data_IF_736953453037
#
_entry.id   IF_736953453037
#
_cell.length_a   1.000
_cell.length_b   1.000
_cell.length_c   1.000
_cell.angle_alpha   90.00
_cell.angle_beta   90.00
_cell.angle_gamma   90.00
#
_symmetry.space_group_name_H-M   'P 1'
#
loop_
_entity.id
_entity.type
_entity.pdbx_description
1 polymer ?
#
# COMPACT_ATOMS: atom_id res chain seq x y z
N UNK A 1 -1.46 51.34 -39.81
CA UNK A 1 -2.17 50.26 -39.12
C UNK A 1 -2.26 48.74 -39.75
N UNK A 2 -0.77 48.28 -40.42
CA UNK A 2 -0.57 47.39 -40.82
C UNK A 2 0.45 46.24 -39.96
N UNK A 3 1.23 47.15 -39.28
CA UNK A 3 1.57 46.42 -38.20
C UNK A 3 1.03 46.54 -37.05
N UNK A 4 0.56 47.08 -36.18
CA UNK A 4 -0.72 46.85 -35.37
C UNK A 4 -1.71 45.48 -35.57
N UNK A 5 -1.84 45.32 -36.56
CA UNK A 5 -2.90 43.99 -36.98
C UNK A 5 -1.45 42.45 -36.50
N UNK A 6 -0.36 42.75 -36.98
CA UNK A 6 0.62 42.01 -37.24
C UNK A 6 0.89 41.57 -35.71
N UNK A 7 0.43 42.45 -34.89
CA UNK A 7 1.21 42.42 -33.19
C UNK A 7 0.02 41.64 -32.63
N UNK A 8 -1.27 42.07 -32.73
CA UNK A 8 -2.26 41.06 -32.23
C UNK A 8 -2.66 39.56 -32.91
N UNK A 9 -2.05 39.10 -33.85
CA UNK A 9 -1.62 37.85 -34.69
C UNK A 9 -0.95 37.32 -33.57
N UNK A 10 0.37 37.96 -33.51
CA UNK A 10 1.26 37.29 -32.39
C UNK A 10 1.04 36.81 -30.97
N UNK A 11 0.40 37.60 -30.49
CA UNK A 11 -0.39 37.37 -28.78
C UNK A 11 -1.13 36.00 -29.05
N UNK A 12 -1.82 36.06 -29.96
CA UNK A 12 -3.06 34.62 -30.06
C UNK A 12 -2.25 33.62 -30.04
N UNK A 13 -1.48 33.40 -31.16
CA UNK A 13 -0.88 32.34 -31.22
C UNK A 13 0.47 31.54 -29.84
N UNK A 14 0.46 32.76 -28.92
CA UNK A 14 1.60 32.07 -27.46
C UNK A 14 0.20 31.55 -26.27
N UNK A 15 -0.59 31.55 -26.77
CA UNK A 15 -2.08 31.04 -25.89
C UNK A 15 -1.92 29.90 -25.91
N UNK A 16 -1.31 29.19 -26.75
CA UNK A 16 -1.78 27.64 -26.71
C UNK A 16 -0.99 26.34 -26.34
N UNK A 17 -0.01 26.81 -25.66
CA UNK A 17 0.70 25.87 -25.00
C UNK A 17 0.79 25.61 -23.48
N UNK A 18 -0.25 25.59 -23.08
CA UNK A 18 -0.70 25.01 -21.61
C UNK A 18 -1.09 24.05 -21.91
N UNK A 19 -0.39 22.86 -22.39
CA UNK A 19 -1.00 21.27 -22.52
C UNK A 19 -0.45 20.95 -20.95
N UNK A 20 -1.08 21.48 -19.42
CA UNK A 20 -0.75 21.01 -18.30
C UNK A 20 -0.49 19.45 -18.64
N UNK A 21 0.69 18.47 -19.17
CA UNK A 21 1.14 17.03 -18.98
C UNK A 21 0.77 16.80 -17.64
N UNK A 22 -0.34 16.40 -17.36
CA UNK A 22 -1.18 16.15 -15.62
C UNK A 22 0.48 15.04 -15.55
N UNK A 23 1.10 15.25 -14.77
CA UNK A 23 2.25 14.09 -13.88
C UNK A 23 1.65 13.20 -14.03
N UNK A 24 2.67 12.12 -14.73
CA UNK A 24 2.52 10.68 -14.13
C UNK A 24 2.10 10.13 -12.81
N UNK A 25 2.48 10.86 -11.97
CA UNK A 25 1.97 11.13 -10.19
C UNK A 25 0.47 11.22 -9.94
N UNK A 26 0.19 12.27 -10.98
CA UNK A 26 -1.10 13.01 -11.03
C UNK A 26 -2.08 11.80 -11.48
N UNK A 27 -1.65 11.28 -12.47
CA UNK A 27 -2.81 10.67 -13.29
C UNK A 27 -2.86 8.96 -12.72
N UNK A 28 -1.85 8.90 -11.66
CA UNK A 28 -1.83 7.56 -10.41
C UNK A 28 -2.83 7.44 -9.23
N UNK A 29 -2.37 9.17 -8.99
CA UNK A 29 -3.53 9.02 -7.96
C UNK A 29 -4.83 9.45 -8.18
N UNK A 30 -5.44 9.57 -8.75
CA UNK A 30 -6.90 9.58 -9.73
C UNK A 30 -7.22 7.91 -10.08
N UNK A 31 -6.01 7.00 -10.20
CA UNK A 31 -6.78 5.24 -10.07
C UNK A 31 -6.50 5.45 -8.74
N UNK A 32 -5.79 5.69 -7.97
CA UNK A 32 -5.80 5.15 -6.31
C UNK A 32 -7.01 5.32 -5.19
N UNK A 33 -8.16 6.07 -5.79
CA UNK A 33 -9.15 6.30 -4.63
C UNK A 33 -9.67 5.15 -4.64
N UNK A 34 -9.48 3.87 -5.21
CA UNK A 34 -10.01 2.46 -4.87
C UNK A 34 -8.80 2.11 -3.20
N UNK A 35 -10.03 1.65 -2.20
CA UNK A 35 -9.36 1.03 -1.05
C UNK A 35 -8.61 -0.12 -2.00
N UNK A 36 -7.24 0.04 -1.07
CA UNK A 36 -6.46 -1.52 -1.01
C UNK A 36 -6.92 -2.93 -0.51
N UNK A 37 -7.79 -3.24 -0.10
CA UNK A 37 -8.74 -3.95 0.00
C UNK A 37 -10.26 -3.52 0.32
N UNK A 38 -11.22 -3.82 -0.40
CA UNK A 38 -12.77 -3.72 -0.23
C UNK A 38 -13.17 -4.38 1.32
N UNK A 39 -14.09 -4.08 1.61
CA UNK A 39 -14.60 -4.71 2.91
C UNK A 39 -14.78 -6.55 3.06
N UNK A 40 -15.29 -6.66 1.93
CA UNK A 40 -15.29 -8.38 1.91
C UNK A 40 -14.20 -8.90 1.93
N UNK A 41 -13.00 -8.30 1.27
CA UNK A 41 -11.45 -9.03 1.14
C UNK A 41 -11.17 -8.82 2.34
N UNK A 42 -11.24 -7.58 2.98
CA UNK A 42 -10.71 -7.58 4.53
C UNK A 42 -11.80 -8.93 6.03
N UNK A 43 -12.91 -8.93 5.49
CA UNK A 43 -13.18 -9.83 6.27
C UNK A 43 -13.08 -11.48 5.84
N UNK A 44 -12.57 -11.57 4.57
CA UNK A 44 -12.13 -13.10 3.91
C UNK A 44 -10.41 -12.92 5.01
N UNK A 45 -9.48 -12.06 4.74
CA UNK A 45 -8.21 -12.11 4.98
C UNK A 45 -8.15 -12.05 6.50
N UNK A 46 -8.80 -11.63 7.12
CA UNK A 46 -9.43 -12.00 8.78
C UNK A 46 -9.91 -13.23 9.19
N UNK A 47 -10.39 -13.81 8.38
CA UNK A 47 -10.65 -15.26 8.54
C UNK A 47 -9.30 -16.44 8.04
N UNK A 48 -9.18 -15.86 6.89
CA UNK A 48 -7.16 -16.55 6.57
C UNK A 48 -7.02 -16.22 7.74
N UNK A 49 -6.06 -15.11 8.36
CA UNK A 49 -5.70 -14.85 9.51
C UNK A 49 -5.58 -15.56 10.68
N UNK A 50 -6.61 -15.39 10.89
CA UNK A 50 -7.20 -16.43 12.24
C UNK A 50 -7.30 -17.55 12.18
N UNK A 51 -7.71 -18.15 11.30
CA UNK A 51 -6.94 -19.81 10.92
C UNK A 51 -5.39 -20.53 10.66
N UNK A 52 -4.68 -19.07 10.29
CA UNK A 52 -3.10 -19.19 10.16
C UNK A 52 -2.86 -18.75 11.64
N UNK A 53 -3.15 -18.31 12.14
CA UNK A 53 -2.63 -17.91 13.65
C UNK A 53 -3.61 -19.29 14.70
N UNK A 54 -4.00 -19.90 15.00
CA UNK A 54 -4.77 -21.07 15.48
C UNK A 54 -3.51 -21.91 14.88
N UNK A 55 -2.74 -22.21 13.82
CA UNK A 55 -1.77 -23.36 13.70
C UNK A 55 -0.88 -23.15 14.29
N UNK A 56 -0.32 -21.63 14.56
CA UNK A 56 1.23 -21.42 15.55
C UNK A 56 0.94 -21.71 17.07
N UNK A 57 -0.65 -22.18 16.96
CA UNK A 57 -0.32 -22.79 18.86
C UNK A 57 0.45 -21.46 20.22
N UNK A 58 0.02 -20.04 19.84
CA UNK A 58 0.78 -19.08 20.78
C UNK A 58 0.25 -19.97 22.07
N UNK A 59 0.45 -19.02 23.07
CA UNK A 59 -0.03 -19.37 24.44
C UNK A 59 -0.63 -17.94 24.36
N UNK A 60 -1.28 -17.87 25.29
CA UNK A 60 -2.81 -16.87 25.34
C UNK A 60 -1.58 -15.61 25.56
N UNK A 61 -1.02 -15.37 26.27
CA UNK A 61 0.09 -14.65 26.59
C UNK A 61 0.72 -13.88 25.38
N UNK A 62 1.32 -14.67 24.51
CA UNK A 62 2.24 -14.30 23.36
C UNK A 62 0.90 -14.32 22.30
N UNK A 63 -0.16 -14.98 22.52
CA UNK A 63 -1.26 -14.14 21.02
C UNK A 63 -1.96 -13.46 21.67
N UNK A 64 -2.13 -12.41 23.07
CA UNK A 64 -2.81 -11.21 22.71
C UNK A 64 -1.63 -9.97 22.15
N UNK A 65 -0.19 -10.49 22.75
CA UNK A 65 0.77 -9.49 22.38
C UNK A 65 1.24 -9.54 21.25
N UNK A 66 1.09 -10.26 20.03
CA UNK A 66 1.07 -10.95 18.82
C UNK A 66 0.00 -10.15 17.91
N UNK A 67 -1.06 -10.65 18.66
CA UNK A 67 -2.20 -9.69 18.08
C UNK A 67 -2.35 -8.49 18.12
N UNK A 68 -1.49 -7.81 19.39
CA UNK A 68 -1.70 -6.31 19.38
C UNK A 68 -1.05 -5.86 18.00
N UNK A 69 0.58 -6.23 17.91
CA UNK A 69 1.51 -5.70 17.33
C UNK A 69 0.93 -5.97 15.53
N UNK A 70 0.33 -6.60 15.51
CA UNK A 70 -0.41 -7.33 14.26
C UNK A 70 -1.09 -6.29 14.14
N UNK A 71 -2.22 -5.87 14.67
CA UNK A 71 -3.58 -5.10 14.18
C UNK A 71 -3.34 -3.77 14.40
N UNK A 72 -2.07 -3.07 15.12
CA UNK A 72 -1.45 -1.86 14.90
C UNK A 72 -0.67 -1.83 13.24
N UNK A 73 -0.26 -2.75 12.97
CA UNK A 73 0.96 -2.52 11.64
C UNK A 73 -0.41 -2.84 10.81
N UNK A 74 -1.22 -3.87 10.89
CA UNK A 74 -2.83 -3.82 9.73
C UNK A 74 -3.09 -2.49 9.64
N UNK A 75 -3.42 -2.01 10.59
CA UNK A 75 -3.92 -0.70 10.73
C UNK A 75 -3.53 0.79 9.33
N UNK A 76 -1.80 0.75 10.13
CA UNK A 76 -0.86 1.22 9.31
C UNK A 76 -1.00 1.46 7.66
N UNK A 77 -1.02 0.13 7.61
CA UNK A 77 -1.17 -0.83 6.06
C UNK A 77 -2.23 0.14 5.40
N UNK A 78 -3.44 -0.48 6.00
CA UNK A 78 -4.79 0.24 5.55
C UNK A 78 -4.67 1.74 5.53
N UNK A 79 -3.90 2.64 6.29
CA UNK A 79 -3.90 3.92 6.22
C UNK A 79 -2.79 4.26 4.63
N UNK A 80 -2.14 3.29 4.07
CA UNK A 80 -1.33 4.39 2.84
C UNK A 80 -1.86 4.56 1.68
N UNK A 81 -3.49 4.44 1.56
CA UNK A 81 -4.02 4.93 0.53
C UNK A 81 -4.21 6.08 1.12
N UNK A 82 -4.56 6.64 2.46
CA UNK A 82 -5.44 7.80 2.76
C UNK A 82 -4.89 9.12 1.81
N UNK A 83 -5.64 9.96 1.82
CA UNK A 83 -5.74 11.24 0.82
C UNK A 83 -4.66 12.28 1.71
N UNK A 84 -4.57 11.89 2.72
CA UNK A 84 -3.82 13.05 3.71
C UNK A 84 -2.13 12.36 3.43
N UNK A 85 -1.74 10.80 3.10
CA UNK A 85 -0.69 10.73 2.39
C UNK A 85 0.62 10.94 1.23
N UNK A 86 -0.67 11.19 0.31
CA UNK A 86 -0.55 11.72 -1.35
C UNK A 86 0.85 10.91 -2.12
N UNK A 87 0.81 9.39 -1.57
CA UNK A 87 1.64 8.30 -2.22
C UNK A 87 1.38 7.89 -3.31
N UNK A 88 2.33 7.91 -4.50
CA UNK A 88 2.30 7.33 -5.87
C UNK A 88 2.02 5.60 -5.03
N UNK A 89 1.67 4.43 -6.29
CA UNK A 89 1.85 3.07 -6.23
C UNK A 89 2.97 2.69 -5.69
N UNK A 90 4.43 3.11 -6.54
CA UNK A 90 5.38 2.71 -5.78
C UNK A 90 5.56 3.20 -4.77
N UNK A 91 5.49 4.50 -3.96
CA UNK A 91 5.71 4.88 -2.48
C UNK A 91 4.64 4.28 -1.63
N UNK A 92 3.41 3.49 -2.15
CA UNK A 92 2.57 2.75 -1.49
C UNK A 92 3.28 1.27 -1.00
N UNK A 93 4.07 1.01 -2.13
CA UNK A 93 4.91 -0.29 -2.05
C UNK A 93 6.01 -0.42 -1.77
N UNK A 94 6.57 0.50 -0.99
CA UNK A 94 7.77 1.11 -0.41
C UNK A 94 7.52 0.81 0.63
N UNK A 95 6.50 2.02 0.84
CA UNK A 95 5.81 2.02 2.74
C UNK A 95 5.40 0.78 3.05
N UNK A 96 4.60 -0.01 2.23
CA UNK A 96 4.27 -1.22 3.10
C UNK A 96 5.04 -2.08 3.13
N UNK A 97 6.48 -1.97 1.85
CA UNK A 97 7.23 -3.04 2.83
C UNK A 97 7.96 -3.13 3.64
N UNK A 98 8.00 -1.61 4.19
CA UNK A 98 8.65 -1.01 5.37
C UNK A 98 8.06 -1.45 6.55
N UNK A 99 6.57 -1.37 6.70
CA UNK A 99 5.88 -1.59 7.74
C UNK A 99 5.81 -3.56 7.94
N UNK A 100 5.97 -4.02 6.82
CA UNK A 100 6.11 -5.56 7.18
C UNK A 100 7.37 -5.97 7.79
N UNK A 101 8.27 -5.42 7.62
CA UNK A 101 9.89 -5.27 8.10
C UNK A 101 9.29 -4.67 9.18
N UNK A 102 9.01 -4.18 9.69
CA UNK A 102 8.68 -3.26 11.01
C UNK A 102 7.92 -4.36 12.42
N UNK A 103 6.97 -4.62 11.77
CA UNK A 103 6.57 -5.40 12.22
C UNK A 103 6.91 -6.94 12.32
N UNK A 104 7.69 -7.47 11.52
CA UNK A 104 8.66 -8.58 11.57
C UNK A 104 9.79 -8.51 12.98
N UNK A 105 10.36 -7.06 12.60
CA UNK A 105 11.26 -6.40 14.06
C UNK A 105 10.80 -7.14 15.63
N UNK A 106 9.37 -6.55 15.29
CA UNK A 106 8.74 -6.51 16.65
C UNK A 106 7.94 -7.78 16.95
N UNK A 107 7.38 -8.72 16.40
CA UNK A 107 7.41 -10.11 16.30
C UNK A 107 7.91 -11.14 16.97
N UNK A 108 9.41 -10.61 16.00
CA UNK A 108 10.08 -12.03 16.13
C UNK A 108 11.01 -12.33 17.50
N UNK A 109 10.87 -10.98 18.48
CA UNK A 109 11.09 -11.54 19.69
C UNK A 109 10.45 -12.42 20.86
N UNK A 110 8.77 -12.34 20.38
CA UNK A 110 8.20 -12.74 21.53
C UNK A 110 7.47 -13.82 21.02
N UNK A 111 8.28 -14.67 19.68
CA UNK A 111 8.10 -15.90 19.05
C UNK A 111 8.89 -17.12 18.88
N UNK A 112 8.72 -18.08 18.92
CA UNK A 112 9.56 -18.98 18.60
C UNK A 112 10.11 -18.84 17.56
N UNK A 113 11.26 -19.54 16.99
CA UNK A 113 11.89 -19.41 15.62
C UNK A 113 10.79 -20.20 14.62
N UNK A 114 10.39 -21.53 15.22
CA UNK A 114 9.32 -22.20 14.30
C UNK A 114 8.01 -20.88 14.23
N UNK A 115 7.06 -21.02 15.34
CA UNK A 115 6.10 -19.66 14.96
C UNK A 115 6.73 -18.11 14.42
N UNK A 116 7.48 -17.96 14.60
CA UNK A 116 8.18 -16.79 13.43
C UNK A 116 8.33 -16.92 11.77
N UNK A 117 8.75 -18.19 11.75
CA UNK A 117 9.05 -18.56 10.42
C UNK A 117 7.53 -18.77 9.51
N UNK A 118 6.80 -19.32 10.36
CA UNK A 118 4.89 -19.85 10.10
C UNK A 118 4.47 -17.82 10.31
N UNK A 119 4.19 -17.01 11.20
CA UNK A 119 4.57 -15.45 10.65
C UNK A 119 5.14 -15.03 9.71
N UNK A 120 6.46 -15.24 9.04
CA UNK A 120 6.57 -14.90 7.62
C UNK A 120 6.39 -15.53 6.72
N UNK A 121 5.76 -17.20 6.33
CA UNK A 121 5.05 -17.66 5.67
C UNK A 121 3.52 -17.04 5.50
N UNK A 122 3.11 -17.05 6.87
CA UNK A 122 1.71 -16.65 6.56
C UNK A 122 1.65 -14.90 6.02
N UNK A 123 2.46 -14.13 6.57
CA UNK A 123 2.65 -12.58 5.93
C UNK A 123 2.65 -12.92 4.21
N UNK A 124 3.84 -13.55 4.00
CA UNK A 124 4.10 -13.55 2.49
C UNK A 124 3.12 -14.13 1.65
N UNK A 125 2.13 -15.03 2.22
CA UNK A 125 0.93 -15.39 1.17
C UNK A 125 0.01 -13.66 1.31
N UNK A 126 -0.10 -13.45 2.54
CA UNK A 126 -0.82 -12.20 2.32
C UNK A 126 -0.78 -11.31 1.23
N UNK A 127 1.16 -10.70 0.88
CA UNK A 127 1.13 -9.81 0.81
C UNK A 127 1.45 -10.19 -1.42
N UNK A 128 1.04 -11.60 -1.56
CA UNK A 128 1.01 -11.75 -2.47
C UNK A 128 -0.49 -11.30 -2.70
N UNK A 129 -0.86 -11.67 -2.04
CA UNK A 129 -2.82 -11.16 -2.41
C UNK A 129 -2.63 -9.55 -2.78
N UNK A 130 -2.28 -9.07 -1.65
CA UNK A 130 -2.26 -7.37 -1.85
C UNK A 130 -1.73 -7.23 -2.98
N UNK A 131 -0.62 -7.31 -3.52
CA UNK A 131 0.20 -7.24 -5.02
C UNK A 131 -0.48 -7.39 -5.88
N UNK A 132 -0.94 -8.85 -5.86
CA UNK A 132 -2.08 -9.30 -7.12
C UNK A 132 -3.33 -8.51 -7.40
N UNK A 133 -3.90 -8.10 -6.08
CA UNK A 133 -4.75 -7.06 -6.57
C UNK A 133 -4.50 -5.09 -6.94
N UNK A 134 -3.24 -4.90 -6.26
CA UNK A 134 -2.91 -3.70 -6.79
C UNK A 134 -2.15 -3.65 -8.38
N UNK A 135 -2.49 -5.12 -8.82
CA UNK A 135 -1.68 -5.05 -10.32
C UNK A 135 -0.24 -5.02 -10.25
N UNK A 136 0.31 -5.04 -8.85
CA UNK A 136 1.93 -5.35 -8.44
C UNK A 136 2.59 -6.36 -8.73
N UNK A 137 4.21 -6.37 -9.57
CA UNK A 137 4.68 -7.63 -9.85
C UNK A 137 5.30 -8.13 -8.46
N UNK A 138 4.94 -9.14 -8.33
CA UNK A 138 5.74 -10.10 -7.14
C UNK A 138 6.60 -10.67 -7.29
N UNK A 139 7.77 -9.44 -6.66
CA UNK A 139 9.20 -10.28 -6.58
C UNK A 139 9.56 -10.78 -5.62
N UNK A 140 9.45 -11.97 -5.55
CA UNK A 140 10.36 -12.65 -4.65
C UNK A 140 11.64 -12.57 -4.23
N UNK A 141 11.94 -11.79 -3.11
CA UNK A 141 13.79 -11.87 -2.84
C UNK A 141 14.04 -13.10 -1.97
#
# INVERSE_FOLDING_TARGET
>A
MKTIKLIFILIFVLTFSFAIGQSQKELDREKNKVEILTVEERANLQMLFYNKMKKMKLTDEVEEEYYRYLLHYVYDMQRLNDKDKDYTDEEMKEELGKLVTKMDTRIEPILTEEQFKMHKKNWNDIMKVVYFKNGWKWNEE
#
